data_IF_623351179305
#
_entry.id   IF_623351179305
#
_cell.length_a   1.000
_cell.length_b   1.000
_cell.length_c   1.000
_cell.angle_alpha   90.00
_cell.angle_beta   90.00
_cell.angle_gamma   90.00
#
_symmetry.space_group_name_H-M   'P 1'
#
loop_
_entity.id
_entity.type
_entity.pdbx_description
1 polymer ?
#
# COMPACT_ATOMS: atom_id res chain seq x y z
N UNK A 1 -2.24 -22.02 0.39
CA UNK A 1 -1.62 -20.42 1.27
C UNK A 1 -2.82 -19.92 0.16
N UNK A 2 -3.58 -18.94 0.82
CA UNK A 2 -3.35 -17.59 0.23
C UNK A 2 -3.27 -16.63 0.92
N UNK A 3 -2.36 -15.81 0.29
CA UNK A 3 -2.03 -14.53 1.00
C UNK A 3 -2.71 -13.61 0.07
N UNK A 4 -3.70 -12.75 0.10
CA UNK A 4 -4.37 -11.58 -0.16
C UNK A 4 -3.24 -10.29 0.11
N UNK A 5 -2.00 -10.19 -1.07
CA UNK A 5 -1.57 -9.11 -1.48
C UNK A 5 -2.53 -7.98 -1.70
N UNK A 6 -2.38 -7.13 -0.77
CA UNK A 6 -2.71 -5.51 -1.55
C UNK A 6 -2.13 -4.47 -2.23
N UNK A 7 -1.90 -3.41 -2.54
CA UNK A 7 -1.91 -2.63 -3.79
C UNK A 7 -0.26 -2.64 -3.18
N UNK A 8 0.81 -2.94 -4.40
CA UNK A 8 2.08 -3.06 -3.74
C UNK A 8 2.78 -2.20 -4.77
N UNK A 9 3.94 -1.01 -3.85
CA UNK A 9 4.58 -0.26 -4.06
C UNK A 9 5.75 -0.27 -4.19
N UNK A 10 6.51 0.54 -4.83
CA UNK A 10 7.80 0.57 -4.99
C UNK A 10 8.65 2.00 -5.45
N UNK A 11 9.67 2.53 -5.44
CA UNK A 11 9.87 3.83 -5.93
C UNK A 11 9.41 4.07 -7.49
N UNK A 12 9.59 3.09 -8.28
CA UNK A 12 9.14 2.92 -9.93
C UNK A 12 7.38 2.56 -10.46
N UNK A 13 7.07 2.32 -9.18
CA UNK A 13 5.94 1.44 -9.79
C UNK A 13 5.24 1.33 -8.41
N UNK A 14 3.76 1.53 -8.52
CA UNK A 14 2.62 1.27 -7.79
C UNK A 14 1.70 2.08 -8.35
N UNK A 15 -0.05 3.04 -7.15
CA UNK A 15 -0.77 3.96 -7.80
C UNK A 15 -0.28 4.51 -7.45
N UNK A 16 0.28 5.39 -6.76
CA UNK A 16 1.17 6.77 -6.85
C UNK A 16 2.16 6.98 -7.93
N UNK A 17 3.03 6.20 -8.52
CA UNK A 17 3.83 6.38 -9.67
C UNK A 17 2.88 6.37 -11.18
N UNK A 18 1.71 5.27 -10.83
CA UNK A 18 1.20 5.85 -12.21
C UNK A 18 -0.25 6.81 -12.27
N UNK A 19 -0.31 7.46 -10.89
CA UNK A 19 -1.25 8.72 -10.89
C UNK A 19 0.11 10.00 -11.03
N UNK A 20 1.07 10.03 -10.79
CA UNK A 20 2.20 10.81 -11.24
C UNK A 20 2.21 10.89 -12.94
N UNK A 21 2.58 9.60 -13.79
CA UNK A 21 2.71 9.30 -14.72
C UNK A 21 1.73 10.10 -15.24
N UNK A 22 0.41 10.23 -15.38
CA UNK A 22 -0.72 10.35 -15.71
C UNK A 22 -1.08 11.90 -15.75
N UNK A 23 -1.12 12.35 -14.43
CA UNK A 23 -1.41 14.16 -14.40
C UNK A 23 -3.00 14.20 -13.68
N UNK A 24 -3.55 13.79 -14.44
CA UNK A 24 -4.92 14.09 -14.32
C UNK A 24 -5.50 12.57 -14.13
N UNK A 25 -6.83 12.04 -13.59
CA UNK A 25 -6.87 11.36 -13.42
C UNK A 25 -8.27 11.34 -12.63
N UNK A 26 -9.40 10.13 -13.62
CA UNK A 26 -10.95 10.45 -13.42
C UNK A 26 -11.37 9.21 -12.23
N UNK A 27 -10.19 9.29 -11.47
CA UNK A 27 -11.29 8.43 -9.87
C UNK A 27 -11.46 9.27 -8.55
N UNK A 28 -12.13 9.04 -8.24
CA UNK A 28 -12.46 9.54 -6.52
C UNK A 28 -11.15 9.65 -5.78
N UNK A 29 -11.14 11.00 -5.22
CA UNK A 29 -9.39 10.88 -4.36
C UNK A 29 -10.07 10.59 -2.64
N UNK A 30 -10.80 9.95 -2.83
CA UNK A 30 -11.44 9.30 -1.12
C UNK A 30 -11.58 7.90 -0.95
N UNK A 31 -11.07 6.92 -2.21
CA UNK A 31 -11.34 5.79 -1.95
C UNK A 31 -9.61 5.49 -0.99
N UNK A 32 -10.46 4.40 -0.13
CA UNK A 32 -9.03 3.98 0.32
C UNK A 32 -8.55 2.35 -0.19
N UNK A 33 -7.19 2.76 -0.30
CA UNK A 33 -6.23 1.84 -0.46
C UNK A 33 -5.34 1.09 0.55
N UNK A 34 -5.01 0.05 0.85
CA UNK A 34 -4.54 -0.89 1.18
C UNK A 34 -3.49 -1.11 0.52
N UNK A 35 -2.08 -0.97 1.18
CA UNK A 35 -0.92 -1.32 0.52
C UNK A 35 0.20 -1.97 1.35
N UNK A 36 1.10 -2.62 0.24
CA UNK A 36 2.39 -3.29 1.19
C UNK A 36 3.33 -2.88 0.11
N UNK A 37 4.67 -2.75 0.95
CA UNK A 37 5.86 -3.03 -0.12
C UNK A 37 6.35 -3.83 -0.53
N UNK A 38 7.25 -3.89 -1.69
CA UNK A 38 7.25 -5.58 -2.94
C UNK A 38 8.21 -6.26 -2.10
N UNK A 39 9.34 -5.65 -1.05
CA UNK A 39 9.86 -6.56 -0.42
C UNK A 39 9.56 -6.70 0.96
N UNK A 40 8.19 -6.24 1.49
CA UNK A 40 7.35 -7.14 2.45
C UNK A 40 6.19 -7.65 2.28
N UNK A 41 5.40 -7.89 1.07
CA UNK A 41 5.04 -8.70 0.36
C UNK A 41 5.81 -10.28 -0.05
N UNK A 42 7.01 -10.00 -0.57
CA UNK A 42 8.05 -11.22 -0.20
C UNK A 42 8.55 -11.42 1.09
N UNK A 43 9.06 -11.09 1.38
CA UNK A 43 8.88 -11.11 2.99
C UNK A 43 7.79 -12.21 3.65
N UNK A 44 6.81 -11.55 4.13
CA UNK A 44 5.44 -12.28 4.32
C UNK A 44 5.56 -13.46 4.05
N UNK A 45 5.31 -13.77 2.35
CA UNK A 45 5.45 -15.08 1.67
C UNK A 45 6.63 -16.22 2.06
N UNK A 46 7.49 -15.65 2.45
CA UNK A 46 8.76 -16.18 3.10
C UNK A 46 8.35 -16.92 4.07
N UNK A 47 7.98 -15.98 5.18
CA UNK A 47 7.44 -16.22 6.68
C UNK A 47 6.52 -16.79 6.76
N UNK A 48 5.56 -17.36 5.84
CA UNK A 48 4.46 -17.85 5.60
C UNK A 48 4.81 -19.24 5.15
N UNK A 49 5.29 -19.61 4.31
CA UNK A 49 6.41 -20.79 3.72
C UNK A 49 6.79 -21.50 5.25
N UNK A 50 7.61 -20.97 5.81
CA UNK A 50 8.49 -21.81 6.26
C UNK A 50 7.74 -21.92 7.80
N UNK A 51 6.37 -21.59 8.19
CA UNK A 51 5.46 -21.69 8.69
C UNK A 51 4.90 -22.81 8.34
N UNK A 52 4.77 -23.56 7.36
CA UNK A 52 3.55 -24.65 6.90
C UNK A 52 2.93 -24.87 6.71
N UNK A 53 1.74 -23.68 7.21
CA UNK A 53 0.57 -23.27 8.05
C UNK A 53 -0.60 -23.37 6.66
N UNK A 54 -1.16 -24.50 6.37
CA UNK A 54 -1.88 -24.98 5.49
C UNK A 54 -3.02 -24.74 5.49
N UNK A 55 -4.04 -24.61 4.41
CA UNK A 55 -5.70 -24.07 4.45
C UNK A 55 -5.51 -22.65 5.56
N UNK A 56 -5.25 -21.83 5.81
CA UNK A 56 -5.00 -20.63 6.03
C UNK A 56 -5.20 -19.18 4.98
N UNK A 57 -5.26 -18.35 5.55
CA UNK A 57 -5.42 -17.19 5.00
C UNK A 57 -4.87 -16.02 5.64
N UNK A 58 -4.17 -15.65 4.84
CA UNK A 58 -3.29 -14.31 5.42
C UNK A 58 -3.32 -13.00 4.70
N UNK A 59 -3.13 -12.21 5.06
CA UNK A 59 -3.77 -10.97 4.79
C UNK A 59 -2.43 -9.58 5.02
N UNK A 60 -1.70 -9.37 3.88
CA UNK A 60 -0.25 -8.67 3.50
C UNK A 60 -1.03 -7.30 3.29
N UNK A 61 -0.63 -6.68 4.24
CA UNK A 61 -1.17 -5.03 4.08
C UNK A 61 0.20 -4.51 5.12
N UNK A 62 0.68 -3.37 4.84
CA UNK A 62 1.22 -2.51 5.97
C UNK A 62 0.30 -1.90 6.60
N UNK A 63 0.55 -0.70 7.80
CA UNK A 63 -0.24 -0.26 8.99
C UNK A 63 -1.53 0.67 9.06
N UNK A 64 -1.08 1.34 7.57
CA UNK A 64 -1.48 2.38 7.22
C UNK A 64 -2.45 2.92 6.25
N UNK A 65 -3.87 2.48 5.81
CA UNK A 65 -4.77 2.48 4.80
C UNK A 65 -4.71 3.92 4.39
N UNK A 66 -4.35 4.24 3.81
CA UNK A 66 -4.38 6.16 2.47
C UNK A 66 -5.79 6.01 1.83
N UNK A 67 -6.66 7.21 1.62
CA UNK A 67 -6.99 7.72 0.64
C UNK A 67 -6.35 7.74 -0.55
N UNK A 68 -6.61 8.03 -2.09
CA UNK A 68 -5.73 8.33 -3.12
C UNK A 68 -5.19 9.97 -2.88
N UNK A 69 -5.74 10.47 -2.84
CA UNK A 69 -5.69 12.10 -1.79
C UNK A 69 -3.90 12.05 -1.25
N UNK A 70 -4.56 11.10 -0.24
CA UNK A 70 -3.65 10.96 0.62
C UNK A 70 -1.93 10.83 0.32
N UNK A 71 -2.36 9.68 0.12
CA UNK A 71 -1.19 9.29 -0.72
C UNK A 71 -0.28 9.99 -2.02
N UNK A 72 -1.19 10.69 -2.91
CA UNK A 72 -0.20 11.66 -3.56
C UNK A 72 -0.05 13.12 -2.79
N UNK A 73 -0.71 13.27 -1.70
CA UNK A 73 -0.22 14.10 -0.81
C UNK A 73 1.06 13.61 -0.09
N UNK A 74 1.36 12.91 0.64
CA UNK A 74 2.78 12.19 0.92
C UNK A 74 3.49 12.26 -0.37
N UNK A 75 3.83 12.30 -1.53
CA UNK A 75 4.21 12.13 -2.89
C UNK A 75 4.82 13.47 -2.63
N UNK A 76 3.92 14.11 -2.77
CA UNK A 76 4.15 15.70 -3.51
C UNK A 76 5.50 16.16 -1.89
N UNK A 77 4.57 16.21 -0.72
CA UNK A 77 5.66 16.36 0.74
C UNK A 77 6.84 15.67 0.82
N UNK A 78 6.49 14.64 0.36
CA UNK A 78 8.49 14.32 0.24
C UNK A 78 9.44 14.40 -0.98
N UNK A 79 9.01 15.47 -2.08
CA UNK A 79 10.09 16.36 -2.93
C UNK A 79 10.65 14.66 -3.65
N UNK A 80 10.38 13.54 -3.72
CA UNK A 80 11.51 12.60 -4.57
C UNK A 80 10.80 12.13 -5.77
N UNK A 81 9.90 12.90 -6.20
CA UNK A 81 9.34 12.95 -7.15
C UNK A 81 9.26 14.33 -8.26
N UNK A 82 10.56 13.99 -9.56
CA UNK A 82 9.88 15.05 -10.25
C UNK A 82 9.35 15.67 -10.88
N UNK A 83 7.91 14.35 -11.34
CA UNK A 83 7.17 14.59 -11.96
C UNK A 83 6.02 14.89 -11.25
N UNK A 84 4.74 15.76 -11.76
CA UNK A 84 3.97 16.85 -11.17
C UNK A 84 2.64 15.79 -11.07
N UNK A 85 1.65 15.27 -10.42
CA UNK A 85 -0.13 15.19 -10.53
C UNK A 85 -0.20 16.60 -10.21
N UNK A 86 -1.85 16.17 -11.23
CA UNK A 86 -2.59 17.64 -11.10
C UNK A 86 -3.73 17.34 -10.09
N UNK A 87 -4.79 16.25 -10.38
CA UNK A 87 -5.81 16.20 -10.15
C UNK A 87 -6.29 14.74 -10.26
N UNK A 88 -7.00 14.00 -9.05
CA UNK A 88 -7.98 13.85 -9.05
C UNK A 88 -9.54 14.17 -9.36
N UNK A 89 -10.09 13.88 -11.00
CA UNK A 89 -11.55 14.40 -11.33
C UNK A 89 -12.94 13.56 -10.65
N UNK A 90 -12.47 12.15 -10.50
CA UNK A 90 -13.90 11.27 -9.93
C UNK A 90 -14.85 11.38 -8.60
N UNK A 91 -15.60 11.25 -8.50
CA UNK A 91 -16.43 11.44 -7.78
C UNK A 91 -17.66 10.05 -7.57
N UNK A 92 -17.88 9.23 -8.72
CA UNK A 92 -18.48 8.22 -8.68
C UNK A 92 -17.05 6.66 -8.24
N UNK A 93 -17.73 6.11 -7.78
CA UNK A 93 -17.45 4.60 -7.67
C UNK A 93 -17.07 4.21 -5.75
N UNK A 94 -16.88 2.77 -5.66
CA UNK A 94 -16.92 2.45 -4.29
C UNK A 94 -15.61 3.48 -3.31
N UNK A 95 -15.98 3.18 -1.80
CA UNK A 95 -15.00 4.07 -1.34
C UNK A 95 -13.57 2.93 -0.46
N UNK A 96 -13.87 1.04 -1.20
CA UNK A 96 -12.82 0.54 -0.32
C UNK A 96 -13.21 0.17 1.12
N UNK A 97 -11.58 -0.51 1.45
CA UNK A 97 -12.19 -0.99 2.69
C UNK A 97 -11.02 -0.78 3.59
N UNK A 98 -10.96 -0.43 4.85
CA UNK A 98 -9.72 -0.37 5.70
C UNK A 98 -9.37 -2.42 6.09
N UNK A 99 -8.33 -2.33 6.24
CA UNK A 99 -7.43 -3.84 6.32
C UNK A 99 -6.35 -3.96 7.22
N UNK A 100 -6.90 -4.45 8.10
CA UNK A 100 -5.87 -4.85 9.46
C UNK A 100 -5.20 -6.27 9.22
N UNK A 101 -3.72 -5.69 9.65
CA UNK A 101 -3.09 -7.26 9.60
C UNK A 101 -2.36 -7.77 10.45
N UNK A 102 -2.79 -7.75 12.08
CA UNK A 102 -2.48 -7.78 13.30
C UNK A 102 -2.36 -9.19 13.68
N UNK A 103 -3.31 -9.92 13.04
CA UNK A 103 -3.70 -11.42 12.59
C UNK A 103 -2.59 -11.91 11.94
N UNK A 104 -2.69 -11.83 11.26
CA UNK A 104 -1.06 -12.21 10.38
C UNK A 104 0.13 -12.18 10.86
N UNK A 105 0.14 -10.91 11.75
CA UNK A 105 1.10 -10.55 12.75
C UNK A 105 1.91 -11.52 13.75
N UNK A 106 0.87 -11.81 14.20
CA UNK A 106 0.66 -12.31 15.59
C UNK A 106 0.69 -14.02 14.70
N UNK A 107 0.42 -14.13 14.06
CA UNK A 107 0.41 -15.78 13.43
C UNK A 107 1.71 -16.46 13.23
N UNK A 108 1.98 -15.47 12.28
CA UNK A 108 3.44 -15.43 11.45
C UNK A 108 4.56 -15.14 12.41
N UNK A 109 4.36 -14.36 13.06
CA UNK A 109 5.44 -13.63 13.90
C UNK A 109 6.48 -12.87 13.00
N UNK A 110 5.65 -12.24 12.17
CA UNK A 110 6.66 -10.98 11.25
C UNK A 110 5.91 -9.76 11.24
N UNK A 111 6.77 -8.72 10.96
CA UNK A 111 6.41 -7.55 10.88
C UNK A 111 7.00 -6.66 9.40
N UNK A 112 6.06 -5.96 8.59
CA UNK A 112 6.87 -5.14 7.64
C UNK A 112 8.52 -4.40 7.95
N UNK A 113 8.83 -4.44 6.70
CA UNK A 113 10.42 -3.47 6.86
C UNK A 113 9.62 -1.76 7.07
N UNK A 114 8.70 -1.46 5.89
CA UNK A 114 8.01 -0.79 5.49
C UNK A 114 6.87 -0.56 6.47
N UNK A 115 6.53 -0.39 7.43
CA UNK A 115 4.76 -0.33 8.35
C UNK A 115 4.51 0.38 7.86
N UNK A 116 4.24 1.77 6.97
CA UNK A 116 3.57 2.63 6.24
C UNK A 116 4.21 3.36 4.75
N UNK A 117 3.77 3.81 4.19
CA UNK A 117 3.72 4.30 2.92
C UNK A 117 4.63 5.90 3.14
N UNK A 118 4.36 6.85 4.01
CA UNK A 118 5.01 7.98 4.63
C UNK A 118 6.15 7.42 5.01
N UNK A 119 6.53 6.69 5.68
CA UNK A 119 7.59 6.19 6.12
C UNK A 119 8.82 5.48 5.31
N UNK A 120 8.22 4.78 3.99
CA UNK A 120 9.00 4.50 2.83
C UNK A 120 9.49 5.82 1.97
N UNK A 121 8.45 6.51 2.02
CA UNK A 121 8.73 7.74 1.46
C UNK A 121 9.76 8.86 2.33
N UNK A 122 10.04 8.25 3.11
CA UNK A 122 11.09 9.03 4.62
C UNK A 122 10.97 10.32 5.62
N UNK A 123 8.74 9.89 5.35
CA UNK A 123 8.61 10.96 6.30
C UNK A 123 8.09 10.48 7.54
N UNK A 124 8.11 11.30 8.70
CA UNK A 124 7.43 10.93 9.71
C UNK A 124 6.02 11.34 9.87
N UNK A 125 5.35 10.06 10.42
CA UNK A 125 4.10 10.72 10.80
C UNK A 125 3.20 11.10 11.90
#
# INVERSE_FOLDING_TARGET
>A
MHCFLNNSYQKGRGGHYFWLKKGLVEQRPDHIINMIHYEDAASLAIAILKKQLHGRIFLGCDNLPLSRQEIMDYVDQSGKFSMKFQSFTGTSGPLGKRLNNSKTRAEIGWEPKYPSFPQFLGLQE
#
